data_IF_886133645769
#
_entry.id   IF_886133645769
#
_cell.length_a   1.000
_cell.length_b   1.000
_cell.length_c   1.000
_cell.angle_alpha   90.00
_cell.angle_beta   90.00
_cell.angle_gamma   90.00
#
_symmetry.space_group_name_H-M   'P 1'
#
loop_
_entity.id
_entity.type
_entity.pdbx_description
1 polymer ?
#
# COMPACT_ATOMS: atom_id res chain seq x y z
N UNK A 1 27.81 -10.64 19.29
CA UNK A 1 27.24 -10.78 18.04
C UNK A 1 26.84 -9.53 17.84
N UNK A 2 26.91 -8.87 16.40
CA UNK A 2 26.09 -8.02 16.14
C UNK A 2 24.80 -7.70 16.18
N UNK A 3 23.93 -7.28 16.87
CA UNK A 3 22.55 -7.23 17.54
C UNK A 3 21.74 -7.43 15.76
N UNK A 4 21.79 -8.62 15.38
CA UNK A 4 21.13 -8.12 13.66
C UNK A 4 19.87 -8.08 14.52
N UNK A 5 19.04 -8.62 15.24
CA UNK A 5 17.77 -8.29 16.05
C UNK A 5 17.09 -7.22 15.75
N UNK A 6 18.04 -6.34 16.40
CA UNK A 6 17.92 -5.04 16.40
C UNK A 6 17.71 -4.46 15.12
N UNK A 7 19.23 -4.22 14.41
CA UNK A 7 18.88 -3.84 13.23
C UNK A 7 17.61 -4.44 12.45
N UNK A 8 17.24 -5.24 12.25
CA UNK A 8 16.38 -6.04 11.26
C UNK A 8 15.06 -5.09 12.17
N UNK A 9 14.88 -5.37 13.29
CA UNK A 9 13.59 -4.54 13.49
C UNK A 9 13.46 -2.86 13.50
N UNK A 10 14.65 -2.09 13.34
CA UNK A 10 14.90 -0.51 12.93
C UNK A 10 14.71 -0.78 11.45
N UNK A 11 15.35 -1.32 10.39
CA UNK A 11 14.84 -1.65 9.15
C UNK A 11 13.24 -1.63 8.96
N UNK A 12 13.11 -2.99 9.43
CA UNK A 12 11.18 -2.95 9.97
C UNK A 12 10.44 -1.70 10.18
N UNK A 13 10.69 -0.65 10.90
CA UNK A 13 10.51 0.15 11.44
C UNK A 13 10.30 1.05 10.50
N UNK A 14 11.42 2.00 9.92
CA UNK A 14 11.85 2.22 8.84
C UNK A 14 11.03 2.52 7.79
N UNK A 15 10.65 0.81 7.20
CA UNK A 15 10.36 0.53 5.97
C UNK A 15 8.56 0.98 6.53
N UNK A 16 8.74 0.80 7.45
CA UNK A 16 6.61 1.09 7.92
C UNK A 16 6.41 2.46 7.93
N UNK A 17 7.42 3.70 8.65
CA UNK A 17 7.19 4.59 8.61
C UNK A 17 7.31 5.10 6.90
N UNK A 18 8.21 4.59 5.95
CA UNK A 18 8.22 5.07 4.66
C UNK A 18 7.10 4.94 4.34
N UNK A 19 6.55 3.28 3.81
CA UNK A 19 5.32 2.77 3.33
C UNK A 19 4.00 3.87 3.87
N UNK A 20 3.98 4.12 5.50
CA UNK A 20 2.94 4.98 5.99
C UNK A 20 3.08 6.17 5.21
N UNK A 21 4.15 6.96 5.55
CA UNK A 21 4.13 8.35 4.59
C UNK A 21 3.61 8.36 3.04
N UNK A 22 4.46 7.43 2.15
CA UNK A 22 4.06 7.17 1.14
C UNK A 22 2.74 6.77 0.76
N UNK A 23 1.85 6.15 1.42
CA UNK A 23 0.80 6.12 1.36
C UNK A 23 -0.54 7.58 1.87
N UNK A 24 -0.11 8.00 3.15
CA UNK A 24 -0.80 8.76 3.47
C UNK A 24 -0.07 10.51 2.23
N UNK A 25 1.03 10.27 1.15
CA UNK A 25 0.96 11.47 0.90
C UNK A 25 0.29 11.34 -0.30
N UNK A 26 -0.44 10.28 -0.81
CA UNK A 26 -1.10 9.45 -1.78
C UNK A 26 -2.45 9.37 -1.29
N UNK A 27 -2.91 9.29 -0.09
CA UNK A 27 -4.13 9.45 -0.28
C UNK A 27 -4.45 10.00 1.44
N UNK A 28 -5.52 10.19 1.56
CA UNK A 28 -6.30 10.92 2.91
C UNK A 28 -6.27 9.78 4.31
N UNK A 29 -5.55 8.59 3.95
CA UNK A 29 -5.77 7.24 4.63
C UNK A 29 -5.04 7.54 6.13
N UNK A 30 -5.43 7.49 7.37
CA UNK A 30 -4.66 7.27 8.39
C UNK A 30 -3.37 6.18 8.91
N UNK A 31 -3.12 6.06 9.21
CA UNK A 31 -1.99 5.00 9.57
C UNK A 31 -2.75 3.35 10.24
N UNK A 32 -3.45 4.09 11.04
CA UNK A 32 -4.70 2.97 11.45
C UNK A 32 -5.54 2.04 10.48
N UNK A 33 -5.84 2.91 9.25
CA UNK A 33 -6.55 2.22 8.34
C UNK A 33 -5.79 1.64 7.59
N UNK A 34 -4.61 1.81 7.20
CA UNK A 34 -3.55 0.95 6.46
C UNK A 34 -2.87 -0.03 6.98
N UNK A 35 -2.89 -0.59 8.56
CA UNK A 35 -2.56 -1.12 9.57
C UNK A 35 -3.92 -2.40 8.80
N UNK A 36 -5.49 -1.76 9.57
CA UNK A 36 -6.08 -2.65 8.85
C UNK A 36 -5.92 -3.37 7.68
N UNK A 37 -5.97 -2.73 6.14
CA UNK A 37 -5.27 -3.56 5.53
C UNK A 37 -4.30 -4.61 5.13
N UNK A 38 -3.21 -4.25 6.01
CA UNK A 38 -1.88 -5.28 6.52
C UNK A 38 -2.29 -6.28 6.95
N UNK A 39 -3.10 -6.18 8.07
CA UNK A 39 -3.83 -7.07 8.76
C UNK A 39 -4.66 -8.13 7.99
N UNK A 40 -5.36 -7.50 7.28
CA UNK A 40 -6.35 -8.19 6.55
C UNK A 40 -5.62 -9.30 5.48
N UNK A 41 -4.21 -9.24 5.16
CA UNK A 41 -3.45 -9.99 4.79
C UNK A 41 -2.85 -9.31 3.76
N UNK A 42 -2.73 -8.04 3.12
CA UNK A 42 -2.44 -7.80 1.84
C UNK A 42 -1.10 -7.02 2.24
N UNK A 43 -0.58 -7.29 1.66
CA UNK A 43 0.86 -6.38 1.10
C UNK A 43 1.38 -5.49 0.58
N UNK A 44 2.50 -5.09 0.98
CA UNK A 44 2.53 -3.28 1.28
C UNK A 44 2.75 -3.53 0.01
N UNK A 45 3.67 -4.19 -0.71
CA UNK A 45 4.01 -3.67 -2.18
C UNK A 45 2.47 -4.07 -3.41
N UNK A 46 1.72 -4.34 -2.39
CA UNK A 46 0.24 -4.95 -3.52
C UNK A 46 -0.45 -3.21 -3.46
N UNK A 47 -0.61 -2.55 -2.03
CA UNK A 47 -0.93 -1.32 -1.33
C UNK A 47 -0.25 -0.22 -2.44
N UNK A 48 1.17 -0.01 -2.24
CA UNK A 48 2.12 1.00 -3.26
C UNK A 48 1.50 0.87 -4.40
N UNK A 49 1.60 -0.24 -5.05
CA UNK A 49 1.18 -0.88 -6.76
C UNK A 49 -0.16 -0.22 -7.22
N UNK A 50 -1.01 -0.60 -5.93
CA UNK A 50 -2.02 -0.32 -6.41
C UNK A 50 -2.33 1.29 -6.59
N UNK A 51 -1.95 2.34 -5.46
CA UNK A 51 -1.63 3.81 -5.54
C UNK A 51 -1.02 4.11 -6.94
N UNK A 52 0.37 3.50 -7.40
CA UNK A 52 0.61 3.76 -8.38
C UNK A 52 -0.13 4.12 -9.66
N UNK A 53 -1.15 3.19 -9.82
CA UNK A 53 -1.91 2.52 -11.01
C UNK A 53 -2.69 3.85 -10.90
N UNK A 54 -3.34 3.96 -9.98
CA UNK A 54 -4.92 5.04 -9.45
C UNK A 54 -4.35 6.44 -9.86
N UNK A 55 -2.86 6.45 -8.90
CA UNK A 55 -2.72 7.53 -9.52
C UNK A 55 -1.83 8.80 -10.97
N UNK A 56 -2.11 7.27 -11.81
CA UNK A 56 -0.87 7.17 -13.24
C UNK A 56 -2.09 7.81 -14.07
N UNK A 57 -1.90 9.39 -13.92
CA UNK A 57 -2.50 10.68 -14.85
C UNK A 57 -2.33 10.34 -16.33
N UNK A 58 -1.87 9.34 -16.51
CA UNK A 58 -1.25 9.31 -17.97
C UNK A 58 -1.96 8.01 -18.64
N UNK A 59 -2.66 7.16 -17.64
CA UNK A 59 -3.39 6.10 -17.80
C UNK A 59 -4.87 6.35 -18.09
N UNK A 60 -5.23 5.58 -19.24
CA UNK A 60 -6.99 5.52 -19.33
C UNK A 60 -7.41 4.23 -18.17
N UNK A 61 -8.33 4.23 -17.68
CA UNK A 61 -9.34 3.88 -16.60
C UNK A 61 -9.11 2.20 -17.14
N UNK A 62 -9.15 1.58 -18.57
CA UNK A 62 -8.82 1.05 -18.78
C UNK A 62 -8.08 0.19 -18.66
N UNK A 63 -6.48 0.76 -19.02
CA UNK A 63 -5.34 0.58 -18.59
C UNK A 63 -4.88 0.33 -17.10
N UNK A 64 -5.55 1.13 -16.33
CA UNK A 64 -5.44 0.95 -15.06
C UNK A 64 -6.06 -0.22 -14.34
N UNK A 65 -7.64 -0.80 -14.67
CA UNK A 65 -8.44 -1.91 -14.58
C UNK A 65 -7.23 -3.17 -14.88
N UNK A 66 -6.62 -2.94 -15.98
CA UNK A 66 -5.65 -4.14 -16.21
C UNK A 66 -4.71 -4.50 -15.53
N UNK A 67 -3.84 -3.46 -15.22
CA UNK A 67 -2.75 -3.19 -14.53
C UNK A 67 -3.05 -3.39 -13.37
N UNK A 68 -4.44 -3.14 -12.17
CA UNK A 68 -4.87 -3.44 -10.97
C UNK A 68 -5.33 -5.49 -11.18
N UNK A 69 -5.69 -5.68 -12.02
CA UNK A 69 -5.81 -6.79 -12.06
C UNK A 69 -5.20 -7.96 -12.63
N UNK A 70 -4.02 -7.67 -12.29
CA UNK A 70 -2.45 -7.90 -12.73
C UNK A 70 -1.54 -8.25 -11.40
N UNK A 71 -1.88 -7.33 -10.40
CA UNK A 71 -1.51 -7.42 -8.92
C UNK A 71 -2.51 -8.47 -7.78
N UNK A 72 -1.43 -9.10 -7.50
CA UNK A 72 -2.16 -10.35 -6.72
C UNK A 72 -3.55 -10.40 -5.64
N UNK A 73 -3.51 -8.89 -5.05
CA UNK A 73 -4.63 -8.53 -4.68
C UNK A 73 -5.05 -6.95 -4.86
N UNK A 74 -4.52 -6.47 -6.17
CA UNK A 74 -5.00 -5.31 -6.61
C UNK A 74 -6.31 -4.79 -6.66
N UNK A 75 -7.32 -5.70 -6.72
CA UNK A 75 -8.71 -5.17 -6.80
C UNK A 75 -9.00 -5.56 -5.15
N UNK A 76 -8.78 -6.20 -4.35
CA UNK A 76 -9.28 -6.13 -2.89
C UNK A 76 -8.64 -4.97 -2.34
N UNK A 77 -7.24 -4.33 -2.54
CA UNK A 77 -6.58 -3.35 -1.97
C UNK A 77 -7.36 -1.80 -2.56
N UNK A 78 -7.87 -2.11 -3.63
CA UNK A 78 -8.54 -0.81 -4.26
C UNK A 78 -9.84 -0.74 -3.69
N UNK A 79 -10.91 -1.81 -3.32
CA UNK A 79 -12.17 -1.87 -2.72
C UNK A 79 -11.86 -1.48 -1.23
N UNK A 80 -10.34 -1.87 -0.65
CA UNK A 80 -10.23 -1.87 0.91
C UNK A 80 -9.94 -0.08 0.63
N UNK A 81 -9.28 0.55 -0.16
CA UNK A 81 -8.76 1.99 -0.04
C UNK A 81 -10.29 2.99 -0.30
N UNK A 82 -10.64 2.27 -1.45
CA UNK A 82 -12.28 2.94 -1.84
C UNK A 82 -13.30 3.50 -0.75
N UNK A 83 -13.29 2.04 0.49
CA UNK A 83 -14.37 1.89 1.24
C UNK A 83 -14.21 3.10 2.30
N UNK A 84 -13.08 3.34 2.13
CA UNK A 84 -12.65 4.33 3.14
C UNK A 84 -12.72 5.49 3.10
N UNK A 85 -12.79 5.93 1.63
CA UNK A 85 -13.00 7.30 0.94
C UNK A 85 -14.87 7.77 0.82
N UNK A 86 -15.45 6.51 1.30
CA UNK A 86 -17.07 7.24 1.65
C UNK A 86 -17.49 7.18 2.83
#
# INVERSE_FOLDING_TARGET
MPDFKKLAQDAAAETDAQFVSRVSDLTRMRSTELQKLLDEGMKREDIVAVLDVVKAAGLSNQQKAKNLASIGKGLEVLVGIASKLI
#
